data_IF_302722267742
#
_entry.id   IF_302722267742
#
_cell.length_a   1.000
_cell.length_b   1.000
_cell.length_c   1.000
_cell.angle_alpha   90.00
_cell.angle_beta   90.00
_cell.angle_gamma   90.00
#
_symmetry.space_group_name_H-M   'P 1'
#
loop_
_entity.id
_entity.type
_entity.pdbx_description
1 polymer ?
#
# COMPACT_ATOMS: atom_id res chain seq x y z
N UNK A 1 -14.24 17.40 -2.82
CA UNK A 1 -14.40 18.69 -1.96
C UNK A 1 -12.90 19.49 -2.60
N UNK A 2 -12.04 19.59 -2.57
CA UNK A 2 -11.08 20.29 -3.25
C UNK A 2 -10.95 21.18 -4.10
N UNK A 3 -11.53 19.68 -5.65
CA UNK A 3 -11.76 20.20 -6.54
C UNK A 3 -12.82 20.90 -6.83
N UNK A 4 -13.84 20.53 -5.77
CA UNK A 4 -15.07 21.82 -6.11
C UNK A 4 -14.60 22.81 -5.73
N UNK A 5 -13.93 23.29 -5.12
CA UNK A 5 -13.75 24.72 -3.94
C UNK A 5 -12.64 25.58 -4.95
N UNK A 6 -12.34 24.87 -5.99
CA UNK A 6 -10.84 25.71 -6.85
C UNK A 6 -11.85 26.26 -8.24
N UNK A 7 -11.70 27.30 -8.42
CA UNK A 7 -11.66 27.92 -10.15
C UNK A 7 -10.60 27.29 -11.01
N UNK A 8 -9.18 26.84 -10.91
CA UNK A 8 -8.76 26.64 -12.15
C UNK A 8 -7.97 25.40 -11.49
N UNK A 9 -7.67 24.26 -12.35
CA UNK A 9 -6.63 22.89 -12.40
C UNK A 9 -5.66 22.82 -13.29
N UNK A 10 -4.88 22.85 -12.41
CA UNK A 10 -3.49 22.70 -13.47
C UNK A 10 -3.21 21.03 -12.82
N UNK A 11 -2.73 20.88 -14.32
CA UNK A 11 -2.00 19.05 -14.70
C UNK A 11 -1.22 18.96 -15.64
N UNK A 12 -1.23 17.36 -15.72
CA UNK A 12 -0.42 16.94 -17.06
C UNK A 12 -1.86 16.67 -17.71
N UNK A 13 -1.40 17.07 -19.58
CA UNK A 13 -3.17 16.87 -19.79
C UNK A 13 -3.75 15.18 -19.74
N UNK A 14 -3.32 14.07 -19.68
CA UNK A 14 -3.28 12.94 -19.19
C UNK A 14 -4.09 12.64 -18.25
N UNK A 15 -3.40 13.32 -17.02
CA UNK A 15 -3.93 13.04 -16.02
C UNK A 15 -5.34 13.89 -15.55
N UNK A 16 -5.20 15.42 -16.57
CA UNK A 16 -6.68 15.91 -16.55
C UNK A 16 -7.71 15.57 -17.02
N UNK A 17 -7.57 14.50 -18.05
CA UNK A 17 -8.53 13.98 -18.94
C UNK A 17 -9.26 12.83 -17.78
N UNK A 18 -8.21 12.11 -17.49
CA UNK A 18 -8.70 11.24 -16.52
C UNK A 18 -9.76 11.62 -15.14
N UNK A 19 -9.50 12.75 -15.10
CA UNK A 19 -10.80 13.25 -14.26
C UNK A 19 -11.51 14.22 -14.64
N UNK A 20 -11.75 14.23 -16.34
CA UNK A 20 -12.09 15.34 -16.85
C UNK A 20 -13.69 15.57 -16.03
N UNK A 21 -14.55 14.54 -15.56
CA UNK A 21 -15.95 14.49 -14.74
C UNK A 21 -15.64 15.31 -13.41
N UNK A 22 -14.59 15.25 -13.23
CA UNK A 22 -14.37 16.36 -11.65
C UNK A 22 -14.48 17.80 -12.03
N UNK A 23 -13.84 17.95 -12.88
CA UNK A 23 -13.01 19.42 -13.43
C UNK A 23 -14.06 20.14 -14.66
N UNK A 24 -15.19 19.54 -14.80
CA UNK A 24 -15.79 19.93 -16.07
C UNK A 24 -16.67 21.56 -15.18
N UNK A 25 -16.17 21.98 -16.64
CA UNK A 25 -16.26 23.98 -16.93
C UNK A 25 -15.50 24.69 -15.57
N UNK A 26 -14.17 23.95 -15.15
CA UNK A 26 -13.25 24.35 -14.54
C UNK A 26 -12.27 24.96 -15.91
N UNK A 27 -11.29 25.95 -15.31
CA UNK A 27 -10.43 26.18 -16.14
C UNK A 27 -9.43 25.76 -16.12
N UNK A 28 -8.52 25.05 -16.80
CA UNK A 28 -7.27 23.89 -17.53
C UNK A 28 -6.38 24.89 -17.55
N UNK A 29 -5.55 24.78 -16.58
CA UNK A 29 -4.02 24.85 -17.13
C UNK A 29 -2.87 23.53 -17.11
N UNK A 30 -2.63 23.52 -18.51
CA UNK A 30 -2.26 22.08 -18.81
C UNK A 30 -0.69 22.24 -19.48
N UNK A 31 -0.03 21.93 -19.30
CA UNK A 31 1.39 21.63 -20.61
C UNK A 31 2.06 20.08 -20.63
N UNK A 32 2.74 19.97 -21.78
CA UNK A 32 3.24 18.61 -21.92
C UNK A 32 4.01 17.89 -20.42
N UNK A 33 4.78 17.03 -20.89
CA UNK A 33 5.70 16.39 -19.98
C UNK A 33 6.88 17.05 -19.71
N UNK A 34 7.39 16.66 -18.72
CA UNK A 34 8.70 17.61 -18.54
C UNK A 34 8.72 19.36 -18.69
N UNK A 35 7.59 19.94 -18.29
CA UNK A 35 7.23 21.06 -18.11
C UNK A 35 6.49 21.59 -16.56
N UNK A 36 7.11 20.34 -15.86
CA UNK A 36 6.61 20.57 -14.40
C UNK A 36 6.65 22.03 -14.01
N UNK A 37 7.76 22.53 -14.26
CA UNK A 37 7.88 24.27 -13.60
C UNK A 37 7.38 25.22 -14.03
N UNK A 38 7.09 24.99 -15.50
CA UNK A 38 6.07 26.19 -16.15
C UNK A 38 4.45 26.04 -15.80
N UNK A 39 4.14 24.28 -15.10
CA UNK A 39 2.88 24.68 -15.03
C UNK A 39 2.86 24.61 -13.83
N UNK A 40 3.90 24.43 -12.58
CA UNK A 40 3.67 25.48 -11.57
C UNK A 40 3.54 26.59 -11.49
N UNK A 41 4.49 27.40 -11.86
CA UNK A 41 4.56 28.61 -12.19
C UNK A 41 3.11 29.41 -12.77
N UNK A 42 2.78 29.07 -14.02
CA UNK A 42 1.58 29.17 -14.28
C UNK A 42 0.59 29.06 -13.17
N UNK A 43 0.57 28.01 -12.30
CA UNK A 43 -0.59 27.60 -11.06
C UNK A 43 -0.35 28.86 -10.08
N UNK A 44 0.91 29.33 -9.79
CA UNK A 44 1.06 30.40 -8.39
C UNK A 44 0.83 31.73 -9.47
N UNK A 45 0.85 31.85 -10.41
CA UNK A 45 0.45 32.90 -11.38
C UNK A 45 -1.07 33.68 -10.97
N UNK A 46 -1.66 32.41 -10.93
CA UNK A 46 -2.95 32.55 -11.28
C UNK A 46 -3.67 32.37 -9.64
N UNK A 47 -3.19 31.73 -8.60
CA UNK A 47 -3.13 32.03 -7.39
C UNK A 47 -3.33 33.87 -7.01
N UNK A 48 -1.79 33.90 -7.64
CA UNK A 48 -1.71 35.71 -7.26
C UNK A 48 -2.84 36.57 -7.64
N UNK A 49 -3.34 35.98 -8.76
CA UNK A 49 -4.81 36.52 -9.48
C UNK A 49 -5.98 36.46 -8.84
N UNK A 50 -5.91 35.58 -7.32
CA UNK A 50 -7.12 35.67 -6.50
C UNK A 50 -7.94 34.30 -6.74
N UNK A 51 -7.71 33.46 -7.67
CA UNK A 51 -7.98 32.12 -8.18
C UNK A 51 -7.72 31.13 -6.97
N UNK A 52 -8.21 29.91 -6.60
CA UNK A 52 -8.09 28.85 -6.00
C UNK A 52 -7.65 27.56 -6.74
N UNK A 53 -6.56 27.25 -6.95
CA UNK A 53 -5.69 26.47 -7.64
C UNK A 53 -5.78 25.20 -7.59
N UNK A 54 -6.29 23.92 -7.90
CA UNK A 54 -6.03 22.82 -7.76
C UNK A 54 -4.61 22.08 -8.54
N UNK A 55 -3.60 21.95 -8.25
CA UNK A 55 -2.22 21.04 -9.08
C UNK A 55 -2.30 19.95 -9.02
N UNK A 56 -2.52 18.90 -9.57
CA UNK A 56 -3.17 17.75 -9.87
C UNK A 56 -2.00 16.66 -10.49
N UNK A 57 -1.67 15.52 -9.34
CA UNK A 57 -0.64 14.78 -9.70
C UNK A 57 -1.33 13.26 -9.59
N UNK A 58 -1.08 12.63 -10.07
CA UNK A 58 -1.20 11.24 -10.48
C UNK A 58 -0.07 10.32 -8.75
N UNK A 59 -1.41 9.61 -8.13
CA UNK A 59 -0.69 9.17 -7.04
C UNK A 59 -0.81 10.07 -5.96
N UNK A 60 0.53 10.53 -5.32
CA UNK A 60 0.81 11.32 -4.28
C UNK A 60 1.45 12.46 -4.57
N UNK A 61 1.12 13.58 -4.54
CA UNK A 61 1.60 14.79 -4.60
C UNK A 61 3.34 15.31 -3.90
N UNK A 62 3.52 14.34 -3.00
CA UNK A 62 4.49 14.36 -1.97
C UNK A 62 5.39 13.39 -2.48
N UNK A 63 5.14 12.52 -3.38
CA UNK A 63 6.40 11.05 -3.82
C UNK A 63 6.73 11.35 -5.40
N UNK A 64 7.37 12.09 -5.77
CA UNK A 64 7.75 12.19 -7.22
C UNK A 64 6.54 13.00 -7.71
N UNK A 65 6.11 13.55 -7.12
CA UNK A 65 4.60 14.80 -7.62
C UNK A 65 5.65 16.18 -7.84
N UNK A 66 4.69 17.44 -7.57
CA UNK A 66 4.70 18.42 -7.75
C UNK A 66 4.35 19.54 -6.47
N UNK A 67 4.26 19.00 -5.56
CA UNK A 67 3.92 19.71 -4.34
C UNK A 67 5.26 20.22 -3.75
N UNK A 68 6.40 19.33 -3.42
CA UNK A 68 8.07 20.10 -3.30
C UNK A 68 8.14 21.33 -3.94
N UNK A 69 8.11 21.51 -5.34
CA UNK A 69 8.27 22.00 -6.43
C UNK A 69 7.28 23.44 -6.49
N UNK A 70 5.77 23.30 -5.79
CA UNK A 70 5.12 24.42 -5.28
C UNK A 70 5.41 25.08 -4.27
N UNK A 71 5.87 24.15 -3.44
CA UNK A 71 6.31 25.02 -2.05
C UNK A 71 7.74 25.64 -1.85
N UNK A 72 8.60 25.21 -2.73
CA UNK A 72 9.67 25.89 -3.39
C UNK A 72 9.14 27.45 -3.86
N UNK A 73 8.53 27.08 -5.30
CA UNK A 73 7.69 28.71 -5.10
C UNK A 73 7.04 29.16 -5.03
N UNK A 74 6.21 29.11 -3.70
CA UNK A 74 5.82 29.68 -2.72
C UNK A 74 6.40 30.23 -1.76
N UNK A 75 7.67 29.73 -1.00
CA UNK A 75 8.55 30.26 -0.42
C UNK A 75 8.56 31.78 -0.19
N UNK A 76 8.83 33.24 -0.98
CA UNK A 76 8.92 34.13 -0.79
C UNK A 76 6.72 34.96 -1.13
N UNK A 77 6.13 33.74 -1.15
CA UNK A 77 4.35 34.61 -1.21
C UNK A 77 3.96 34.62 -0.26
N UNK A 78 4.01 34.89 0.74
CA UNK A 78 3.13 35.25 1.60
C UNK A 78 2.12 35.16 2.01
N UNK A 79 1.37 35.73 1.07
CA UNK A 79 -0.10 35.81 1.01
C UNK A 79 -0.45 34.64 0.22
N UNK A 80 0.18 33.56 0.02
CA UNK A 80 -0.14 32.30 -0.83
C UNK A 80 -0.03 31.00 0.39
N UNK A 81 -1.68 30.31 0.35
CA UNK A 81 -1.40 29.34 1.26
C UNK A 81 -1.40 28.20 0.28
N UNK A 82 -0.30 26.82 0.91
CA UNK A 82 -0.37 25.65 0.28
C UNK A 82 -0.75 24.80 0.75
N UNK A 83 -2.18 24.22 0.41
CA UNK A 83 -2.70 22.63 0.91
C UNK A 83 -1.95 21.37 0.23
N UNK A 84 -1.40 20.59 0.43
CA UNK A 84 -1.03 19.47 0.44
C UNK A 84 -2.11 18.05 0.43
N UNK A 85 -2.45 17.48 -0.29
CA UNK A 85 -3.91 16.87 0.12
C UNK A 85 -3.15 15.00 -0.61
N UNK A 86 -2.66 14.07 0.58
CA UNK A 86 -2.38 13.45 0.52
C UNK A 86 -3.57 12.20 -0.34
N UNK A 87 -2.16 11.34 -1.41
CA UNK A 87 -2.75 10.37 -2.24
C UNK A 87 -2.03 9.04 -2.20
N UNK A 88 -2.71 7.89 -3.12
CA UNK A 88 -2.26 6.97 -2.74
C UNK A 88 -1.14 6.94 -4.40
N UNK A 89 -0.01 6.64 -3.54
CA UNK A 89 1.19 6.40 -4.45
C UNK A 89 1.70 4.97 -5.30
N UNK A 90 1.92 5.18 -6.20
CA UNK A 90 2.10 3.90 -6.40
C UNK A 90 2.91 3.03 -6.30
N UNK A 91 3.87 3.06 -4.95
CA UNK A 91 4.84 1.94 -4.47
C UNK A 91 2.81 1.21 -3.46
N UNK A 92 2.06 2.04 -3.01
CA UNK A 92 1.16 1.26 -2.09
C UNK A 92 -0.18 1.19 -3.43
N UNK A 93 -0.28 1.91 -4.14
CA UNK A 93 -1.44 0.84 -5.08
C UNK A 93 -1.05 0.00 -5.71
N UNK A 94 0.12 -0.03 -6.59
CA UNK A 94 0.37 -1.28 -7.34
C UNK A 94 1.03 -2.69 -6.22
N UNK A 95 1.61 -2.17 -4.97
CA UNK A 95 2.04 -3.05 -4.04
C UNK A 95 0.97 -4.11 -3.69
N UNK A 96 -0.51 -3.52 -3.54
CA UNK A 96 -1.62 -4.11 -3.02
C UNK A 96 -2.27 -4.72 -4.28
N UNK A 97 -1.92 -4.24 -5.27
CA UNK A 97 -2.11 -5.09 -6.86
C UNK A 97 -1.72 -6.69 -6.93
N UNK A 98 -0.23 -6.39 -6.62
CA UNK A 98 0.88 -7.76 -6.53
C UNK A 98 0.70 -8.86 -5.25
N UNK A 99 -0.22 -7.92 -3.91
CA UNK A 99 -0.28 -8.52 -3.02
C UNK A 99 0.26 -8.02 -1.60
N UNK A 100 1.14 -8.29 -1.02
CA UNK A 100 2.10 -7.54 0.27
C UNK A 100 3.07 -7.76 0.30
N UNK A 101 4.02 -6.93 -0.84
CA UNK A 101 5.23 -6.66 -0.94
C UNK A 101 6.06 -6.22 0.10
N UNK A 102 5.02 -5.11 0.51
CA UNK A 102 5.80 -3.83 1.53
C UNK A 102 5.52 -3.99 2.95
N UNK A 103 5.34 -4.79 3.52
CA UNK A 103 5.22 -5.36 4.52
C UNK A 103 5.86 -4.91 5.71
N UNK A 104 7.64 -4.51 5.58
CA UNK A 104 8.54 -4.34 5.92
C UNK A 104 9.24 -3.38 5.10
N UNK A 105 10.37 -3.10 5.60
CA UNK A 105 11.33 -1.43 5.36
C UNK A 105 11.02 -1.87 3.84
N UNK A 106 10.95 -0.42 3.25
CA UNK A 106 10.75 -0.19 1.47
C UNK A 106 11.68 0.69 1.51
N UNK A 107 12.49 0.85 0.13
CA UNK A 107 12.81 2.46 -0.57
C UNK A 107 12.09 2.49 -1.74
N UNK A 108 11.73 3.30 -1.98
CA UNK A 108 11.18 4.27 -4.02
C UNK A 108 12.36 4.96 -3.89
N UNK A 109 13.00 4.29 -5.15
CA UNK A 109 13.90 5.27 -6.06
C UNK A 109 13.55 5.25 -7.31
N UNK A 110 13.70 6.46 -7.67
CA UNK A 110 13.40 6.97 -8.91
C UNK A 110 14.53 6.40 -9.87
N UNK A 111 14.54 5.84 -11.09
CA UNK A 111 15.82 5.48 -12.02
C UNK A 111 15.29 6.89 -12.62
N UNK A 112 15.14 8.02 -12.65
CA UNK A 112 15.15 8.96 -13.61
C UNK A 112 16.17 9.84 -13.30
N UNK A 113 17.17 10.23 -13.96
CA UNK A 113 18.69 10.97 -14.47
C UNK A 113 18.29 12.24 -14.77
N UNK A 114 17.08 12.68 -14.82
CA UNK A 114 16.98 14.32 -15.30
C UNK A 114 17.28 15.21 -14.07
N UNK A 115 17.20 14.85 -12.66
CA UNK A 115 17.27 15.97 -12.01
C UNK A 115 18.43 15.01 -10.67
N UNK A 116 18.59 13.99 -10.83
CA UNK A 116 19.59 13.02 -10.11
C UNK A 116 20.49 12.50 -10.97
N UNK A 117 21.74 12.69 -10.91
CA UNK A 117 22.75 11.99 -11.84
C UNK A 117 22.37 10.63 -11.34
N UNK A 118 23.22 9.66 -11.95
CA UNK A 118 22.93 8.16 -12.17
C UNK A 118 23.99 7.22 -11.27
N UNK A 119 25.40 8.27 -11.12
CA UNK A 119 25.98 7.39 -9.77
C UNK A 119 25.01 7.69 -8.96
N UNK A 120 24.56 9.25 -8.59
CA UNK A 120 23.82 8.58 -6.96
C UNK A 120 22.31 7.62 -6.87
N UNK A 121 21.94 7.38 -8.37
CA UNK A 121 21.18 6.70 -8.17
C UNK A 121 21.05 5.18 -8.03
N UNK A 122 22.51 4.84 -8.85
CA UNK A 122 23.08 3.45 -8.07
C UNK A 122 24.06 3.65 -6.81
N UNK A 123 23.96 3.93 -6.43
CA UNK A 123 24.63 4.36 -4.92
C UNK A 123 23.20 4.01 -3.72
N UNK A 124 22.03 4.82 -4.30
CA UNK A 124 21.00 4.04 -3.42
C UNK A 124 20.31 3.22 -3.57
N UNK A 125 20.30 2.07 -4.69
CA UNK A 125 20.10 1.29 -5.17
C UNK A 125 20.89 0.20 -4.20
N UNK A 126 22.47 0.85 -4.45
CA UNK A 126 23.54 -0.54 -3.27
C UNK A 126 23.38 0.08 -1.87
N UNK A 127 22.69 0.92 -1.41
CA UNK A 127 22.38 1.43 -0.53
C UNK A 127 21.20 0.32 0.48
N UNK A 128 20.09 0.48 -0.60
CA UNK A 128 18.86 -0.35 -0.25
C UNK A 128 19.02 -1.67 -0.11
N UNK A 129 19.79 -2.30 -1.23
CA UNK A 129 19.82 -3.70 -1.31
C UNK A 129 21.07 -4.20 -0.25
N UNK A 130 22.18 -3.31 -0.15
CA UNK A 130 22.80 -3.89 1.42
C UNK A 130 21.87 -3.67 2.71
N UNK A 131 20.84 -3.22 2.73
CA UNK A 131 19.73 -3.26 3.85
C UNK A 131 19.11 -4.06 4.22
N UNK A 132 19.01 -4.87 2.85
CA UNK A 132 17.69 -5.97 2.50
C UNK A 132 16.01 -5.45 2.48
N UNK A 133 16.10 -4.13 2.02
CA UNK A 133 15.15 -3.56 1.83
C UNK A 133 14.63 -4.23 0.44
N UNK A 134 12.38 -4.18 0.85
CA UNK A 134 12.41 -4.26 -0.42
C UNK A 134 12.46 -2.85 -1.40
N UNK A 135 12.22 -3.21 -2.51
CA UNK A 135 12.41 -1.90 -3.17
C UNK A 135 11.29 -1.40 -4.31
N UNK A 136 11.03 -0.49 -4.34
CA UNK A 136 10.25 -0.20 -5.57
C UNK A 136 10.70 1.30 -6.55
N UNK A 137 10.96 0.89 -7.56
CA UNK A 137 11.43 1.76 -8.97
C UNK A 137 10.23 2.14 -9.36
N UNK A 138 10.50 3.81 -9.41
CA UNK A 138 9.61 4.30 -10.25
C UNK A 138 10.24 5.24 -11.62
N UNK A 139 9.91 5.35 -12.70
CA UNK A 139 10.21 5.89 -14.08
C UNK A 139 11.27 4.74 -14.40
N UNK A 140 11.06 3.34 -14.37
CA UNK A 140 11.66 2.51 -14.69
C UNK A 140 12.58 2.20 -15.95
N UNK A 141 12.05 3.24 -16.54
CA UNK A 141 12.35 3.13 -18.37
C UNK A 141 11.48 4.57 -18.87
N UNK A 142 12.04 4.90 -20.48
CA UNK A 142 11.46 5.80 -21.06
C UNK A 142 12.25 5.54 -22.70
N UNK A 143 11.84 6.35 -23.83
CA UNK A 143 12.56 6.36 -24.97
C UNK A 143 13.89 6.47 -25.00
N UNK A 144 14.31 7.43 -23.85
CA UNK A 144 15.86 7.70 -23.97
C UNK A 144 16.59 6.68 -22.81
N UNK A 145 15.98 5.85 -22.05
CA UNK A 145 16.37 4.84 -20.83
C UNK A 145 16.01 3.43 -21.11
N UNK A 146 15.86 3.40 -22.00
CA UNK A 146 15.05 1.73 -22.13
C UNK A 146 16.35 0.55 -21.55
N UNK A 147 17.52 0.91 -21.06
CA UNK A 147 18.27 -0.33 -20.03
C UNK A 147 18.70 0.53 -18.81
N UNK A 148 17.84 1.24 -18.32
CA UNK A 148 17.81 1.82 -17.25
C UNK A 148 17.38 0.38 -16.24
N UNK A 149 16.22 -0.17 -16.52
CA UNK A 149 15.76 -1.50 -15.89
C UNK A 149 16.77 -2.24 -15.71
N UNK A 150 17.45 -2.86 -16.72
CA UNK A 150 18.45 -3.73 -16.81
C UNK A 150 19.65 -3.30 -15.97
N UNK A 151 20.19 -2.24 -16.10
CA UNK A 151 21.57 -1.45 -15.24
C UNK A 151 21.00 -1.53 -13.54
N UNK A 152 19.76 -1.69 -13.46
CA UNK A 152 19.51 -1.66 -11.72
C UNK A 152 19.26 -3.01 -11.82
N UNK A 153 18.64 -3.92 -12.15
CA UNK A 153 18.60 -5.11 -12.17
C UNK A 153 20.40 -5.92 -11.80
N UNK A 154 21.05 -5.48 -12.84
CA UNK A 154 22.32 -5.78 -12.46
C UNK A 154 22.76 -5.56 -11.72
N UNK A 155 23.04 -4.32 -11.15
CA UNK A 155 23.63 -3.92 -9.77
C UNK A 155 22.91 -4.04 -8.60
N UNK A 156 21.52 -4.92 -8.55
CA UNK A 156 21.20 -5.58 -7.26
C UNK A 156 21.46 -6.54 -7.43
N UNK A 157 21.72 -7.65 -8.51
CA UNK A 157 22.16 -9.04 -8.43
C UNK A 157 23.31 -9.41 -7.31
N UNK A 158 24.29 -8.16 -7.76
CA UNK A 158 25.28 -8.00 -6.54
C UNK A 158 25.05 -8.70 -5.39
N UNK A 159 23.73 -8.12 -4.55
CA UNK A 159 23.28 -8.30 -3.83
C UNK A 159 21.92 -9.49 -3.13
N UNK A 160 21.25 -9.59 -4.50
CA UNK A 160 19.91 -10.52 -4.32
C UNK A 160 20.27 -11.45 -4.85
N UNK A 161 19.54 -12.96 -4.90
CA UNK A 161 19.76 -13.90 -5.60
C UNK A 161 19.03 -13.78 -6.35
N UNK A 162 19.29 -14.73 -8.17
CA UNK A 162 18.17 -14.77 -9.63
C UNK A 162 16.85 -14.94 -9.50
N UNK A 163 16.80 -15.91 -8.05
CA UNK A 163 15.32 -16.35 -8.10
C UNK A 163 14.44 -15.32 -6.81
N UNK A 164 15.12 -13.87 -6.94
CA UNK A 164 14.29 -13.14 -6.31
C UNK A 164 13.26 -12.82 -6.30
N UNK A 165 12.49 -13.04 -5.63
CA UNK A 165 10.58 -12.16 -6.57
C UNK A 165 10.33 -10.65 -6.61
N UNK A 166 10.08 -11.22 -7.59
CA UNK A 166 9.71 -9.21 -8.20
C UNK A 166 8.55 -9.27 -8.87
N UNK A 167 8.09 -7.88 -9.23
CA UNK A 167 7.26 -8.00 -10.35
C UNK A 167 6.93 -6.58 -10.72
N UNK A 168 6.00 -6.50 -11.67
CA UNK A 168 5.78 -4.76 -11.53
C UNK A 168 4.49 -4.74 -12.46
N UNK A 169 3.66 -3.73 -11.90
CA UNK A 169 2.88 -3.04 -12.45
C UNK A 169 2.44 -1.63 -13.29
N UNK A 170 2.02 -2.16 -14.32
CA UNK A 170 1.63 -1.03 -15.34
C UNK A 170 0.05 -0.43 -15.41
N UNK A 171 -0.11 0.93 -15.75
CA UNK A 171 -1.16 1.93 -15.41
C UNK A 171 -2.27 1.03 -14.67
N UNK A 172 -1.33 1.28 -13.27
CA UNK A 172 -1.95 1.10 -11.78
C UNK A 172 -3.60 1.74 -11.66
N UNK A 173 -4.53 1.34 -11.66
CA UNK A 173 -5.82 1.90 -11.52
C UNK A 173 -6.48 1.92 -12.30
N UNK A 174 -6.41 1.89 -13.59
CA UNK A 174 -6.33 2.22 -15.42
C UNK A 174 -7.53 0.71 -15.32
N UNK A 175 -8.21 0.82 -16.57
CA UNK A 175 -8.49 0.12 -17.42
C UNK A 175 -8.24 -1.06 -18.27
N UNK A 176 -6.48 -0.40 -18.28
CA UNK A 176 -5.70 -1.24 -19.22
C UNK A 176 -4.72 -1.17 -18.11
N UNK A 177 -4.72 -1.96 -16.77
CA UNK A 177 -4.20 -2.26 -15.94
C UNK A 177 -3.62 -3.91 -16.08
N UNK A 178 -1.74 -4.03 -15.81
CA UNK A 178 -1.20 -5.06 -16.35
C UNK A 178 -0.46 -4.96 -15.13
N UNK A 179 -0.41 -6.39 -15.12
CA UNK A 179 0.70 -6.86 -14.05
C UNK A 179 1.55 -8.23 -14.25
N UNK A 180 2.34 -8.36 -13.71
CA UNK A 180 3.26 -9.22 -13.82
C UNK A 180 4.09 -10.03 -12.40
N UNK A 181 4.13 -11.11 -11.83
CA UNK A 181 4.97 -11.38 -11.10
C UNK A 181 6.49 -12.25 -11.45
N UNK A 182 7.53 -12.06 -11.04
CA UNK A 182 8.48 -12.54 -12.12
C UNK A 182 9.94 -12.51 -11.08
N UNK A 183 10.86 -13.13 -11.57
CA UNK A 183 12.29 -13.40 -10.14
C UNK A 183 13.40 -11.91 -10.72
N UNK A 184 14.10 -11.75 -10.42
CA UNK A 184 15.30 -10.69 -10.59
C UNK A 184 15.53 -10.84 -12.06
N UNK A 185 16.11 -12.10 -12.06
CA UNK A 185 17.03 -12.83 -13.16
C UNK A 185 15.70 -12.47 -14.67
N UNK A 186 14.79 -12.63 -14.45
CA UNK A 186 13.58 -12.48 -15.54
C UNK A 186 13.16 -10.94 -15.51
N UNK A 187 13.13 -10.47 -14.66
CA UNK A 187 12.90 -8.82 -14.51
C UNK A 187 13.93 -8.26 -15.40
N UNK A 188 15.16 -8.00 -15.42
CA UNK A 188 16.48 -7.79 -15.94
C UNK A 188 16.48 -7.71 -17.68
N UNK A 189 14.71 -8.56 -18.42
CA UNK A 189 14.47 -8.90 -19.21
C UNK A 189 13.59 -8.28 -19.89
N UNK A 190 12.81 -7.92 -18.88
CA UNK A 190 11.45 -7.22 -18.85
C UNK A 190 11.92 -5.77 -19.50
N UNK A 191 10.49 -5.77 -20.84
CA UNK A 191 10.26 -4.10 -21.25
C UNK A 191 8.97 -3.15 -20.79
N UNK A 192 9.54 -2.39 -19.93
CA UNK A 192 7.95 -1.78 -19.07
C UNK A 192 8.49 -0.41 -20.02
N UNK A 193 7.85 0.70 -19.29
CA UNK A 193 7.70 2.23 -20.11
C UNK A 193 7.39 2.90 -18.77
N UNK A 194 6.82 4.03 -18.89
CA UNK A 194 7.28 4.94 -17.73
C UNK A 194 5.97 5.02 -16.84
N UNK A 195 4.57 4.27 -17.23
CA UNK A 195 3.31 3.86 -16.45
C UNK A 195 3.79 2.59 -15.68
N UNK A 196 4.87 2.39 -15.81
CA UNK A 196 5.02 0.78 -14.59
C UNK A 196 5.64 1.28 -13.36
N UNK A 197 5.67 0.52 -12.26
CA UNK A 197 5.83 0.58 -11.08
C UNK A 197 6.54 -0.90 -10.80
N UNK A 198 7.63 -0.58 -10.37
CA UNK A 198 8.50 -1.94 -10.77
C UNK A 198 8.79 -2.88 -8.66
N UNK A 199 8.44 -3.73 -8.42
CA UNK A 199 8.99 -4.20 -7.55
C UNK A 199 9.78 -4.93 -6.96
N UNK A 200 10.77 -5.31 -5.85
CA UNK A 200 12.29 -6.10 -6.29
C UNK A 200 11.90 -6.13 -4.82
N UNK A 201 11.43 -7.88 -4.25
CA UNK A 201 11.00 -7.97 -3.19
C UNK A 201 12.70 -7.85 -1.73
N UNK A 202 12.82 -8.39 -0.42
CA UNK A 202 13.81 -8.92 -0.01
C UNK A 202 14.32 -10.40 0.36
N UNK A 203 14.88 -10.53 1.09
CA UNK A 203 14.95 -11.63 1.38
C UNK A 203 13.66 -12.29 2.18
N UNK A 204 13.26 -12.13 2.46
CA UNK A 204 11.95 -12.11 3.24
C UNK A 204 10.68 -12.23 2.52
N UNK A 205 10.79 -12.16 1.41
CA UNK A 205 9.83 -12.03 0.16
C UNK A 205 9.72 -13.58 -0.56
N UNK A 206 8.55 -13.97 -0.55
CA UNK A 206 8.58 -15.05 -1.53
C UNK A 206 6.66 -15.19 -2.63
N UNK A 207 6.99 -16.01 -3.36
CA UNK A 207 5.31 -15.98 -4.07
C UNK A 207 4.88 -16.68 -3.29
N UNK A 208 3.76 -16.29 -3.38
CA UNK A 208 2.30 -17.11 -2.40
C UNK A 208 1.16 -17.44 -3.66
N UNK A 209 0.62 -18.20 -4.12
CA UNK A 209 -0.68 -17.73 -4.97
C UNK A 209 -0.05 -17.02 -6.04
N UNK A 210 0.95 -16.78 -7.02
CA UNK A 210 0.87 -15.93 -7.84
C UNK A 210 1.02 -14.20 -6.97
N UNK A 211 1.01 -14.32 -5.81
CA UNK A 211 0.98 -12.93 -5.47
C UNK A 211 2.60 -12.91 -4.52
N UNK A 212 2.87 -11.45 -4.46
CA UNK A 212 4.18 -11.48 -3.48
C UNK A 212 3.81 -11.20 -2.36
N UNK A 213 5.06 -11.66 -1.54
CA UNK A 213 4.02 -11.40 0.01
C UNK A 213 5.85 -11.47 1.09
N UNK A 214 5.75 -10.36 1.71
CA UNK A 214 6.78 -10.42 2.44
C UNK A 214 6.74 -10.13 3.72
N UNK A 215 7.36 -11.69 4.58
CA UNK A 215 7.06 -11.95 5.46
C UNK A 215 7.46 -11.30 6.97
N UNK A 216 6.82 -11.03 8.11
CA UNK A 216 7.25 -9.79 8.77
C UNK A 216 7.55 -10.51 9.98
N UNK A 217 8.04 -11.85 10.31
CA UNK A 217 8.18 -12.75 11.02
C UNK A 217 7.34 -13.34 12.09
N UNK A 218 5.85 -13.18 11.82
CA UNK A 218 4.84 -13.49 13.03
C UNK A 218 4.93 -15.14 13.09
N UNK A 219 5.55 -15.85 11.92
CA UNK A 219 5.60 -16.87 12.18
C UNK A 219 6.40 -18.10 13.40
N UNK A 220 7.10 -17.24 14.66
CA UNK A 220 7.06 -17.79 15.44
C UNK A 220 5.96 -17.81 16.16
N UNK A 221 5.10 -17.11 16.22
CA UNK A 221 3.52 -16.18 17.41
C UNK A 221 2.59 -17.18 16.76
N UNK A 222 2.72 -17.36 14.68
CA UNK A 222 1.31 -18.06 14.40
C UNK A 222 2.19 -19.66 14.18
N UNK A 223 2.37 -20.47 14.94
CA UNK A 223 2.87 -21.94 14.90
C UNK A 223 1.49 -22.36 14.51
N UNK A 224 0.95 -21.99 12.92
CA UNK A 224 0.65 -23.00 12.39
C UNK A 224 1.00 -24.57 11.72
N UNK A 225 0.17 -25.30 12.80
CA UNK A 225 1.01 -26.51 12.48
C UNK A 225 0.77 -27.18 11.10
N UNK A 226 1.58 -26.59 10.40
CA UNK A 226 1.66 -27.55 8.99
C UNK A 226 2.36 -28.98 8.85
N UNK A 227 2.43 -29.22 10.28
CA UNK A 227 2.76 -30.85 10.45
C UNK A 227 1.66 -31.97 10.27
N UNK A 228 0.91 -32.80 9.10
CA UNK A 228 -0.04 -33.45 9.02
C UNK A 228 -0.54 -33.92 10.34
N UNK A 229 -1.77 -33.75 10.82
CA UNK A 229 -2.78 -34.17 11.61
C UNK A 229 -4.10 -32.73 11.50
N UNK A 230 -5.11 -33.16 11.13
CA UNK A 230 -6.13 -31.99 11.17
C UNK A 230 -6.55 -31.66 12.64
N UNK A 231 -5.68 -30.84 13.30
CA UNK A 231 -5.91 -30.28 14.44
C UNK A 231 -6.89 -29.00 13.79
N UNK A 232 -8.31 -29.34 14.39
CA UNK A 232 -8.80 -27.91 14.04
C UNK A 232 -8.55 -26.60 14.92
N UNK A 233 -8.64 -25.66 13.60
CA UNK A 233 -8.39 -24.01 14.63
C UNK A 233 -9.24 -23.89 15.78
N UNK A 234 -8.24 -23.42 16.54
CA UNK A 234 -8.79 -23.04 17.96
C UNK A 234 -8.84 -21.19 17.90
N UNK A 235 -10.42 -21.08 17.94
CA UNK A 235 -10.48 -19.45 17.95
C UNK A 235 -11.21 -19.29 19.56
N UNK A 236 -11.02 -17.66 20.25
CA UNK A 236 -11.69 -17.26 21.30
C UNK A 236 -12.38 -15.88 20.61
N UNK A 237 -13.34 -15.69 20.80
CA UNK A 237 -14.37 -15.29 20.23
C UNK A 237 -14.69 -14.14 21.76
N UNK A 238 -14.35 -13.17 21.65
CA UNK A 238 -15.05 -12.04 22.63
C UNK A 238 -16.18 -11.33 21.95
N UNK A 239 -16.95 -11.98 22.50
CA UNK A 239 -18.73 -11.61 22.47
C UNK A 239 -19.20 -10.31 23.16
N UNK A 240 -20.48 -10.22 22.93
CA UNK A 240 -21.65 -9.48 23.59
C UNK A 240 -22.19 -8.02 22.58
N UNK A 241 -22.35 -8.23 21.12
CA UNK A 241 -23.00 -7.44 20.37
C UNK A 241 -23.80 -8.75 19.56
N UNK A 242 -24.07 -8.41 18.38
CA UNK A 242 -25.34 -9.22 17.55
C UNK A 242 -24.22 -9.66 16.60
N UNK A 243 -23.19 -8.97 15.85
CA UNK A 243 -22.42 -9.26 15.05
C UNK A 243 -21.40 -10.49 15.83
N UNK A 244 -20.94 -10.31 16.97
CA UNK A 244 -20.35 -11.82 18.08
C UNK A 244 -21.15 -12.90 17.60
N UNK A 245 -22.64 -12.71 18.36
CA UNK A 245 -23.61 -13.81 17.80
C UNK A 245 -23.63 -14.09 16.79
N UNK A 246 -23.72 -14.06 15.27
CA UNK A 246 -23.34 -14.20 13.79
C UNK A 246 -22.26 -15.14 13.35
N UNK A 247 -21.08 -14.57 14.23
CA UNK A 247 -20.06 -14.93 13.70
C UNK A 247 -19.94 -16.26 14.57
N UNK A 248 -20.26 -16.37 16.05
CA UNK A 248 -20.57 -17.52 16.74
C UNK A 248 -21.72 -18.84 15.67
N UNK A 249 -22.49 -18.50 15.35
CA UNK A 249 -23.30 -19.14 14.81
C UNK A 249 -22.66 -19.48 13.36
N UNK A 250 -22.08 -18.87 12.67
CA UNK A 250 -21.24 -19.34 11.62
C UNK A 250 -19.90 -20.04 11.69
N UNK A 251 -18.86 -20.11 13.03
CA UNK A 251 -18.22 -21.40 13.62
C UNK A 251 -18.26 -22.00 13.48
N UNK A 252 -19.86 -22.52 14.43
CA UNK A 252 -20.53 -23.94 14.10
C UNK A 252 -20.21 -24.81 12.92
N UNK A 253 -20.31 -23.89 11.59
CA UNK A 253 -20.77 -24.71 9.91
C UNK A 253 -18.87 -24.87 9.86
N UNK A 254 -18.04 -24.28 10.75
CA UNK A 254 -17.01 -24.47 10.20
C UNK A 254 -16.07 -25.76 11.17
N UNK A 255 -15.04 -26.70 10.40
CA UNK A 255 -14.53 -27.34 10.66
C UNK A 255 -13.48 -26.89 12.18
N UNK A 256 -13.54 -25.78 13.07
CA UNK A 256 -12.80 -25.33 14.03
C UNK A 256 -13.39 -25.35 15.47
N UNK A 257 -12.78 -25.66 16.76
CA UNK A 257 -12.69 -25.35 18.18
C UNK A 257 -12.66 -24.06 18.57
N UNK A 258 -13.59 -23.52 19.18
CA UNK A 258 -14.25 -22.17 19.30
C UNK A 258 -14.70 -22.10 21.22
N UNK A 259 -14.31 -20.94 21.39
CA UNK A 259 -14.85 -20.46 23.17
C UNK A 259 -15.32 -19.31 22.62
N UNK A 260 -16.31 -18.70 23.44
CA UNK A 260 -17.29 -16.90 23.01
C UNK A 260 -17.04 -17.05 24.14
N UNK A 261 -16.63 -15.72 24.79
CA UNK A 261 -16.57 -14.97 26.36
C UNK A 261 -17.88 -13.88 25.74
N UNK A 262 -18.79 -13.84 26.78
CA UNK A 262 -19.20 -13.06 27.36
C UNK A 262 -19.94 -12.49 28.29
N UNK A 263 -19.94 -11.49 28.89
CA UNK A 263 -19.88 -10.59 29.73
C UNK A 263 -21.37 -10.70 30.51
N UNK A 264 -22.27 -11.04 29.94
CA UNK A 264 -23.56 -10.49 30.71
C UNK A 264 -24.28 -12.21 30.63
N UNK A 265 -25.22 -11.87 31.35
CA UNK A 265 -26.24 -13.32 31.86
C UNK A 265 -27.03 -12.91 30.30
N UNK A 266 -27.50 -11.86 30.18
CA UNK A 266 -28.19 -11.69 28.76
C UNK A 266 -27.63 -12.12 27.25
N UNK A 267 -26.24 -12.10 27.09
CA UNK A 267 -25.52 -12.35 26.18
C UNK A 267 -25.65 -14.01 26.31
N UNK A 268 -25.35 -14.62 27.46
CA UNK A 268 -25.22 -15.77 27.44
C UNK A 268 -26.82 -16.64 26.97
N UNK A 269 -28.16 -16.31 27.41
CA UNK A 269 -29.01 -16.47 27.15
C UNK A 269 -29.68 -16.17 25.56
N UNK A 270 -28.71 -15.32 25.09
CA UNK A 270 -28.96 -14.73 23.18
C UNK A 270 -27.98 -16.14 22.59
N UNK A 271 -27.67 -17.00 23.58
CA UNK A 271 -26.12 -17.73 22.69
C UNK A 271 -26.73 -19.42 23.16
N UNK A 272 -27.67 -19.36 23.73
CA UNK A 272 -28.49 -20.90 23.95
C UNK A 272 -28.48 -21.48 23.28
N UNK A 273 -28.37 -21.86 21.26
CA UNK A 273 -28.28 -22.25 20.48
C UNK A 273 -27.01 -23.14 20.50
N UNK A 274 -25.65 -22.39 21.12
CA UNK A 274 -24.22 -22.84 20.48
C UNK A 274 -24.11 -23.83 22.23
N UNK A 275 -23.53 -25.07 21.82
CA UNK A 275 -23.22 -25.81 22.80
C UNK A 275 -22.33 -25.03 24.42
N UNK A 276 -23.32 -25.15 24.78
CA UNK A 276 -22.74 -24.91 26.49
C UNK A 276 -21.08 -24.50 26.84
N UNK A 277 -20.49 -26.16 26.32
CA UNK A 277 -18.75 -26.18 26.78
C UNK A 277 -18.05 -25.22 25.36
N UNK A 278 -19.20 -24.62 24.89
CA UNK A 278 -18.17 -23.15 23.55
C UNK A 278 -18.34 -21.79 24.24
N UNK A 279 -19.44 -21.82 25.31
CA UNK A 279 -19.79 -20.29 26.27
C UNK A 279 -18.82 -20.51 27.48
N UNK A 280 -18.27 -18.98 27.16
CA UNK A 280 -17.25 -18.46 28.62
C UNK A 280 -18.10 -17.52 28.93
N UNK A 281 -18.68 -17.87 30.57
CA UNK A 281 -19.99 -16.75 30.74
C UNK A 281 -19.66 -15.83 32.29
N UNK A 282 -19.88 -14.86 32.05
CA UNK A 282 -18.93 -14.25 33.40
C UNK A 282 -18.49 -12.91 32.42
N UNK A 283 -18.21 -11.82 33.22
CA UNK A 283 -17.20 -10.80 32.76
C UNK A 283 -15.90 -10.78 33.59
N UNK A 284 -14.72 -11.27 32.44
CA UNK A 284 -13.47 -11.26 32.83
C UNK A 284 -12.57 -9.80 33.25
N UNK A 285 -12.09 -10.18 34.26
CA UNK A 285 -10.97 -8.67 33.84
C UNK A 285 -10.04 -9.02 33.03
N UNK A 286 -8.94 -8.12 33.21
CA UNK A 286 -7.61 -8.32 32.00
C UNK A 286 -6.54 -8.92 32.42
N UNK A 287 -6.64 -9.61 33.53
CA UNK A 287 -5.44 -10.55 34.29
C UNK A 287 -6.41 -11.96 33.38
N UNK A 288 -7.96 -12.17 33.65
CA UNK A 288 -8.39 -13.64 33.58
C UNK A 288 -8.60 -13.71 31.98
N UNK A 289 -8.69 -12.53 31.27
CA UNK A 289 -8.74 -12.47 29.47
C UNK A 289 -7.44 -12.98 29.46
N UNK A 290 -5.95 -12.24 30.17
CA UNK A 290 -4.51 -12.88 29.58
C UNK A 290 -4.44 -14.18 29.19
N UNK A 291 -4.91 -14.92 30.64
CA UNK A 291 -4.86 -16.07 31.58
C UNK A 291 -5.70 -17.01 30.45
N UNK A 292 -7.13 -16.89 29.97
CA UNK A 292 -7.46 -17.42 28.66
C UNK A 292 -7.03 -17.69 27.60
N UNK A 293 -6.37 -16.53 27.03
CA UNK A 293 -5.60 -16.43 25.86
C UNK A 293 -4.01 -16.99 25.46
N UNK A 294 -3.48 -16.97 27.06
CA UNK A 294 -2.53 -17.93 26.83
C UNK A 294 -2.94 -19.55 26.89
N UNK A 295 -4.22 -19.98 26.97
CA UNK A 295 -4.78 -21.29 26.72
C UNK A 295 -4.00 -22.03 25.10
N UNK A 296 -3.46 -21.42 24.00
CA UNK A 296 -3.04 -21.65 22.63
C UNK A 296 -4.17 -21.48 22.02
N UNK A 297 -4.96 -20.87 21.85
CA UNK A 297 -5.96 -20.37 21.05
C UNK A 297 -4.94 -19.61 19.50
N UNK A 298 -5.55 -20.15 18.25
CA UNK A 298 -5.10 -19.98 17.09
C UNK A 298 -5.04 -18.36 16.93
N UNK A 299 -6.25 -18.06 17.24
CA UNK A 299 -6.83 -16.47 16.72
C UNK A 299 -8.01 -16.18 17.80
N UNK A 300 -7.71 -14.85 17.98
CA UNK A 300 -8.67 -14.15 18.99
C UNK A 300 -9.04 -12.99 18.27
N UNK A 301 -10.40 -12.99 18.36
CA UNK A 301 -11.58 -12.12 17.62
C UNK A 301 -12.22 -11.52 19.00
N UNK A 302 -12.01 -9.96 18.53
CA UNK A 302 -12.48 -8.87 19.30
C UNK A 302 -14.03 -8.03 18.52
N UNK A 303 -15.41 -8.88 18.80
CA UNK A 303 -16.34 -8.35 18.76
C UNK A 303 -17.30 -8.28 20.05
N UNK A 304 -16.65 -7.56 20.86
CA UNK A 304 -17.25 -6.59 21.93
C UNK A 304 -17.68 -5.15 21.30
N UNK A 305 -18.69 -4.15 22.03
CA UNK A 305 -19.20 -3.20 21.76
C UNK A 305 -17.82 -2.29 22.50
N UNK A 306 -17.37 -1.11 21.72
CA UNK A 306 -16.33 -0.29 21.94
C UNK A 306 -16.54 1.18 23.10
N UNK A 307 -17.15 0.83 24.19
CA UNK A 307 -17.47 1.05 25.46
C UNK A 307 -16.94 0.26 26.78
#
# INVERSE_FOLDING_TARGET
RALEKCDCVAGYGLYLDLIENLISGKERIESGMTREVLRCKAAVEAAKQGKTVAVVSSGDAGVYGMAGLLLELCEHEPNLEVEVIPGITAACSGGAVLGSPLTCDFACISLSDLLTPWDKIEQRLRGAAAGDFCIVLYNPSSKKRADYLSWACHILSEYYAPDTPCGWVRMIGRQDEEKKTCTLQELAKEQVDMFTTVFIGSSRTSFQNGLLVTKRGYEKRVAVNRAGGKEKLRILLFGGTTEGRELAQRLLTLPVIFKVSVATSYGEEMLQELPQETILAGRMDRTQMEQEMEKGYDLVIDATHPY
#
